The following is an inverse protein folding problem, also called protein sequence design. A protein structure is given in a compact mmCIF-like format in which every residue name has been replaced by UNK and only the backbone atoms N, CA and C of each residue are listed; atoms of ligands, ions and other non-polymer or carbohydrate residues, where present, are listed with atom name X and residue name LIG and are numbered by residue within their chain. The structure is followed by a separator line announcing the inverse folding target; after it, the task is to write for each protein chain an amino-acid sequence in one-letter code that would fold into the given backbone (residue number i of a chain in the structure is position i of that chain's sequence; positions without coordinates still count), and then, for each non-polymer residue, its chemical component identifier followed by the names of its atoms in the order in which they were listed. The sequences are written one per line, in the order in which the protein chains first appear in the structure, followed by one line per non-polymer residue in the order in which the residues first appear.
data_IF_840888998181
#
_entry.id   IF_840888998181
#
_cell.length_a   1.000
_cell.length_b   1.000
_cell.length_c   1.000
_cell.angle_alpha   90.00
_cell.angle_beta   90.00
_cell.angle_gamma   90.00
#
_symmetry.space_group_name_H-M   'P 1'
#
loop_
_entity.id
_entity.type
_entity.pdbx_description
1 polymer ?
#
# COMPACT_ATOMS: atom_id res chain seq x y z
N UNK A 1 9.21 -22.66 -2.84
CA UNK A 1 9.34 -21.91 -1.62
C UNK A 1 9.41 -22.43 -0.73
N UNK A 2 10.53 -22.49 0.50
CA UNK A 2 10.38 -22.65 2.07
C UNK A 2 9.86 -21.72 2.63
N UNK A 3 9.45 -22.38 3.81
CA UNK A 3 8.71 -20.96 4.57
C UNK A 3 10.07 -19.74 4.71
N UNK A 4 11.36 -20.28 5.23
CA UNK A 4 12.46 -19.40 5.55
C UNK A 4 12.23 -18.21 4.02
N UNK A 5 12.44 -18.49 3.00
CA UNK A 5 11.96 -17.91 1.76
C UNK A 5 11.46 -17.02 1.94
N UNK A 6 9.59 -18.07 2.19
CA UNK A 6 8.35 -16.45 2.42
C UNK A 6 8.87 -15.81 3.19
N UNK A 7 9.41 -16.22 4.70
CA UNK A 7 9.71 -14.99 5.74
C UNK A 7 10.40 -13.64 5.42
N UNK A 8 11.74 -14.02 4.64
CA UNK A 8 12.16 -13.48 3.94
C UNK A 8 11.89 -12.35 2.76
N UNK A 9 11.30 -12.35 1.98
CA UNK A 9 10.37 -12.08 1.13
C UNK A 9 9.36 -11.32 1.85
N UNK A 10 8.62 -11.38 3.30
CA UNK A 10 7.64 -10.59 4.36
C UNK A 10 8.13 -9.50 4.62
N UNK A 11 10.27 -10.18 5.31
CA UNK A 11 10.41 -9.37 6.05
C UNK A 11 11.06 -8.06 5.22
N UNK A 12 11.69 -8.09 3.74
CA UNK A 12 12.10 -7.77 2.81
C UNK A 12 10.34 -6.49 2.25
N UNK A 13 9.69 -6.85 2.11
CA UNK A 13 8.43 -6.36 1.93
C UNK A 13 8.04 -5.28 2.82
N UNK A 14 7.99 -5.61 4.41
CA UNK A 14 7.91 -4.73 5.20
C UNK A 14 8.95 -3.83 5.22
N UNK A 15 10.16 -3.94 5.05
CA UNK A 15 11.33 -2.66 4.72
C UNK A 15 10.88 -1.47 4.08
N UNK A 16 10.71 -2.20 2.69
CA UNK A 16 10.62 -1.52 2.02
C UNK A 16 9.36 -0.80 1.95
N UNK A 17 7.71 -0.94 2.79
CA UNK A 17 6.76 -0.48 3.15
C UNK A 17 7.13 0.83 3.78
N UNK A 18 7.69 0.31 5.32
CA UNK A 18 8.20 1.41 6.38
C UNK A 18 9.21 2.50 5.80
N UNK A 19 9.75 2.02 4.94
CA UNK A 19 10.72 2.91 4.65
C UNK A 19 10.45 4.42 3.99
N UNK A 20 9.75 4.20 3.01
CA UNK A 20 9.20 4.66 1.65
C UNK A 20 7.84 5.28 1.78
N UNK A 21 7.14 4.86 2.99
CA UNK A 21 5.65 4.99 3.02
C UNK A 21 4.88 5.40 4.17
N UNK A 22 4.80 6.69 4.19
CA UNK A 22 3.50 6.85 5.72
C UNK A 22 2.50 5.34 5.95
N UNK A 23 1.92 5.78 7.66
CA UNK A 23 1.00 5.21 7.24
C UNK A 23 -0.24 6.01 6.68
N UNK A 24 -0.89 4.92 6.46
CA UNK A 24 -2.21 5.54 6.17
C UNK A 24 -3.14 6.39 6.83
N UNK A 25 -2.88 6.41 7.99
CA UNK A 25 -3.75 7.32 9.06
C UNK A 25 -2.57 9.19 8.79
N UNK A 26 -1.36 8.76 8.76
CA UNK A 26 -0.60 10.08 8.55
C UNK A 26 -0.51 10.47 7.58
N UNK A 27 -0.56 10.23 6.36
CA UNK A 27 -1.03 10.46 4.95
C UNK A 27 -1.61 12.12 5.09
N UNK A 28 -1.35 13.16 4.51
CA UNK A 28 -1.39 14.70 4.50
C UNK A 28 -2.64 15.09 2.97
N UNK A 29 -2.38 14.55 2.18
CA UNK A 29 -3.27 14.88 0.92
C UNK A 29 -3.26 13.46 0.06
N UNK A 30 -4.17 13.77 -1.27
CA UNK A 30 -4.57 12.81 -1.78
C UNK A 30 -4.00 11.80 -2.86
N UNK A 31 -2.69 12.98 -3.52
CA UNK A 31 -1.72 12.62 -3.99
C UNK A 31 -0.84 11.53 -3.47
N UNK A 32 -0.35 11.65 -1.92
CA UNK A 32 0.48 11.15 -1.29
C UNK A 32 -0.06 9.78 -1.15
N UNK A 33 -1.02 9.65 -0.81
CA UNK A 33 -1.99 7.93 -1.07
C UNK A 33 -1.96 7.47 -2.05
N UNK A 34 -2.12 8.74 -3.45
CA UNK A 34 -2.23 7.88 -4.80
C UNK A 34 -0.80 6.93 -4.96
N UNK A 35 0.13 8.10 -5.02
CA UNK A 35 1.31 7.42 -5.28
C UNK A 35 1.60 6.20 -4.04
N UNK A 36 1.49 6.21 -3.01
CA UNK A 36 1.55 4.90 -2.30
C UNK A 36 0.91 3.34 -2.58
N UNK A 37 -0.20 4.05 -3.26
CA UNK A 37 -1.15 2.95 -3.91
C UNK A 37 -0.34 2.48 -4.82
N UNK A 38 0.28 3.61 -5.94
CA UNK A 38 0.41 2.53 -6.98
C UNK A 38 1.82 1.84 -7.09
N UNK A 39 2.68 2.70 -6.06
CA UNK A 39 4.06 1.97 -6.21
C UNK A 39 3.88 0.28 -5.05
N UNK A 40 2.88 0.40 -4.03
CA UNK A 40 2.28 -0.79 -3.26
C UNK A 40 1.83 -1.65 -4.86
N UNK A 41 1.16 -1.48 -5.47
CA UNK A 41 0.51 -2.31 -6.41
C UNK A 41 1.61 -2.42 -7.46
N UNK A 42 2.21 -1.90 -7.82
CA UNK A 42 3.72 -2.29 -8.68
C UNK A 42 4.62 -3.66 -7.98
N UNK A 43 4.82 -3.50 -6.56
CA UNK A 43 5.79 -4.11 -5.80
C UNK A 43 4.54 -5.35 -5.84
N UNK A 44 3.66 -5.42 -5.68
CA UNK A 44 2.68 -6.48 -5.52
C UNK A 44 2.89 -7.35 -6.55
N UNK A 45 2.82 -6.46 -7.97
CA UNK A 45 2.68 -7.12 -9.17
C UNK A 45 4.37 -8.23 -9.18
N UNK A 46 5.38 -7.29 -9.12
CA UNK A 46 6.96 -7.67 -8.76
C UNK A 46 6.69 -9.23 -8.18
N UNK A 47 6.25 -8.80 -6.60
CA UNK A 47 6.18 -10.37 -5.87
C UNK A 47 5.48 -11.01 -6.53
N UNK A 48 4.57 -11.14 -7.05
CA UNK A 48 3.49 -11.77 -7.57
C UNK A 48 4.19 -12.67 -9.08
N UNK A 49 4.87 -12.23 -9.60
CA UNK A 49 5.15 -12.55 -11.00
C UNK A 49 7.15 -12.96 -11.03
N UNK A 50 8.04 -12.87 -10.18
CA UNK A 50 8.92 -13.22 -9.54
C UNK A 50 8.64 -14.27 -8.89
N UNK A 51 8.42 -14.26 -7.49
CA UNK A 51 8.00 -15.13 -6.70
C UNK A 51 6.81 -16.67 -6.41
N UNK A 52 5.66 -15.98 -7.57
CA UNK A 52 4.33 -16.39 -7.44
C UNK A 52 4.38 -16.36 -5.84
N UNK A 53 4.11 -14.96 -4.93
CA UNK A 53 3.77 -15.38 -3.77
C UNK A 53 3.70 -14.14 -3.45
N UNK A 54 2.57 -12.92 -2.62
CA UNK A 54 2.76 -12.11 -2.11
C UNK A 54 1.88 -12.45 -0.75
N UNK A 55 2.65 -11.39 0.31
CA UNK A 55 2.13 -11.50 1.80
C UNK A 55 0.79 -11.11 2.10
N UNK A 56 0.30 -11.78 2.15
CA UNK A 56 -1.44 -11.47 2.30
C UNK A 56 -1.38 -9.95 3.12
N UNK A 57 -0.44 -9.62 4.25
CA UNK A 57 -0.90 -8.07 4.82
C UNK A 57 -0.36 -6.72 3.63
N UNK A 58 0.07 -7.16 2.85
CA UNK A 58 0.68 -6.55 1.60
C UNK A 58 -1.08 -5.63 1.17
N UNK A 59 -1.86 -6.87 0.75
CA UNK A 59 -2.95 -6.61 0.46
C UNK A 59 -4.13 -6.08 1.46
N UNK A 60 -3.76 -6.04 2.84
CA UNK A 60 -4.67 -5.49 3.65
C UNK A 60 -4.21 -4.26 3.35
N UNK A 61 -2.76 -4.05 3.60
CA UNK A 61 -2.15 -2.26 3.87
C UNK A 61 -2.81 -1.37 2.53
N UNK A 62 -2.88 -2.25 1.54
CA UNK A 62 -3.28 -1.49 0.10
C UNK A 62 -4.85 -1.44 0.27
N UNK A 63 -5.30 -2.14 1.10
CA UNK A 63 -6.94 -1.45 1.23
C UNK A 63 -7.11 -0.56 2.05
N UNK A 64 -5.86 -0.55 3.46
CA UNK A 64 -5.80 0.93 4.39
C UNK A 64 -5.81 2.31 3.03
N UNK A 65 -4.70 1.65 2.41
CA UNK A 65 -4.35 3.25 1.38
C UNK A 65 -5.57 3.66 0.81
N UNK A 66 -6.29 2.96 0.11
CA UNK A 66 -7.74 2.93 -0.47
C UNK A 66 -8.56 3.67 0.33
N UNK A 67 -8.84 3.06 1.42
CA UNK A 67 -9.96 3.76 2.41
C UNK A 67 -9.80 5.18 2.80
N UNK A 68 -8.23 5.43 2.99
CA UNK A 68 -7.73 7.02 3.14
C UNK A 68 -7.85 7.69 1.91
N UNK A 69 -7.74 7.06 0.95
CA UNK A 69 -7.75 7.95 -0.20
C UNK A 69 -9.23 8.46 -0.75
N UNK A 70 -10.35 7.48 -0.44
CA UNK A 70 -11.90 7.49 -0.35
C UNK A 70 -12.27 9.05 0.39
N UNK A 71 -11.56 8.73 1.94
CA UNK A 71 -11.45 10.18 2.94
C UNK A 71 -11.67 11.75 2.15
N UNK A 72 -10.68 11.53 1.50
CA UNK A 72 -9.91 12.71 0.95
C UNK A 72 -10.97 12.87 -0.33
N UNK A 73 -11.63 11.74 -1.08
CA UNK A 73 -12.13 12.78 -2.29
C UNK A 73 -13.44 12.95 -1.68
N UNK A 74 -14.17 12.22 -0.39
CA UNK A 74 -15.47 12.49 0.10
C UNK A 74 -15.21 14.05 0.65
N UNK A 75 -14.08 14.31 1.54
CA UNK A 75 -14.00 15.69 1.88
C UNK A 75 -14.00 16.83 0.75
N UNK A 76 -13.09 16.94 -0.43
CA UNK A 76 -12.90 17.25 -1.36
C UNK A 76 -14.14 17.60 -2.00
N UNK A 77 -14.84 16.59 -1.96
CA UNK A 77 -16.50 16.26 -3.04
C UNK A 77 -17.31 17.50 -2.07
N UNK A 78 -17.17 17.31 -0.95
CA UNK A 78 -18.63 18.21 -0.01
C UNK A 78 -17.84 19.85 0.06
N UNK A 79 -16.09 20.11 0.07
CA UNK A 79 -16.08 21.20 -0.27
C UNK A 79 -16.56 22.05 -1.46
N UNK A 80 -16.55 21.18 -3.02
CA UNK A 80 -16.99 21.55 -4.14
C UNK A 80 -18.29 22.22 -4.07
N UNK A 81 -19.30 21.13 -3.48
CA UNK A 81 -20.50 20.78 -3.67
C UNK A 81 -21.56 21.63 -2.03
N UNK A 82 -20.94 22.26 -1.59
CA UNK A 82 -21.44 23.01 -0.50
C UNK A 82 -22.00 24.43 -0.94
#
# INVERSE_FOLDING_TARGET
MSDYERKKLELELRSFTSRNFERPADCRNSDQVRFYVQELCSKIEEYNSRFNYVPGWAYALLAQYNARQNKFIQKEFRSSYQ
#
